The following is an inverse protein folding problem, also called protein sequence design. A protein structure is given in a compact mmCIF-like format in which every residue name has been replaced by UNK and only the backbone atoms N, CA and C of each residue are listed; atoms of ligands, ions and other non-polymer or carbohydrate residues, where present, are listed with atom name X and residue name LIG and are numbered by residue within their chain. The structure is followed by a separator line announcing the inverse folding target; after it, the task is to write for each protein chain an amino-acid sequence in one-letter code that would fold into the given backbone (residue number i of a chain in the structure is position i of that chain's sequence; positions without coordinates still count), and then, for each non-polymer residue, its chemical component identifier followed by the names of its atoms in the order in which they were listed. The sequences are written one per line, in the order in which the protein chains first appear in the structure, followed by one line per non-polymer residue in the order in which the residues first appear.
data_IF_691901338615
#
_entry.id   IF_691901338615
#
_cell.length_a   1.000
_cell.length_b   1.000
_cell.length_c   1.000
_cell.angle_alpha   90.00
_cell.angle_beta   90.00
_cell.angle_gamma   90.00
#
_symmetry.space_group_name_H-M   'P 1'
#
loop_
_entity.id
_entity.type
_entity.pdbx_description
1 polymer ?
#
# COMPACT_ATOMS: atom_id res chain seq x y z
N UNK A 1 12.47 -5.60 23.04
CA UNK A 1 10.82 -7.25 22.62
C UNK A 1 10.18 -6.29 21.62
N UNK A 2 9.66 -6.67 20.78
CA UNK A 2 8.78 -6.46 19.87
C UNK A 2 7.46 -5.90 20.23
N UNK A 3 7.40 -4.44 20.13
CA UNK A 3 5.77 -3.86 20.72
C UNK A 3 4.69 -4.80 19.54
N UNK A 4 3.30 -4.96 20.24
CA UNK A 4 2.30 -4.67 18.94
C UNK A 4 2.14 -3.42 18.36
N UNK A 5 1.86 -3.55 16.87
CA UNK A 5 2.23 -2.71 15.34
C UNK A 5 0.55 -3.18 14.86
N UNK A 6 0.08 -1.90 14.63
CA UNK A 6 -1.25 -1.52 14.04
C UNK A 6 -0.72 -0.80 12.44
N UNK A 7 -1.47 -1.77 11.21
CA UNK A 7 -0.77 -1.29 9.75
C UNK A 7 -2.21 -0.96 9.35
N UNK A 8 -2.07 0.33 8.60
CA UNK A 8 -3.17 -0.34 8.11
C UNK A 8 -2.56 0.22 6.53
N UNK A 9 -3.20 -0.35 5.59
CA UNK A 9 -2.77 -0.78 3.69
C UNK A 9 -3.43 -0.60 2.98
N UNK A 10 -3.26 0.51 2.25
CA UNK A 10 -3.64 0.83 0.99
C UNK A 10 -3.09 0.28 -0.38
N UNK A 11 -3.48 0.21 -1.53
CA UNK A 11 -3.07 0.16 -2.72
C UNK A 11 -4.01 0.54 -4.18
N UNK A 12 -3.57 0.42 -5.23
CA UNK A 12 -4.23 0.96 -6.66
C UNK A 12 -5.55 2.16 -5.99
N UNK A 13 -5.12 3.39 -5.43
CA UNK A 13 -6.11 4.09 -5.33
C UNK A 13 -6.34 4.94 -6.90
N UNK A 14 -6.01 4.69 -7.89
CA UNK A 14 -6.07 5.61 -9.05
C UNK A 14 -6.81 7.03 -9.12
N UNK A 15 -5.67 7.97 -8.50
CA UNK A 15 -6.11 9.24 -8.16
C UNK A 15 -6.31 9.78 -9.74
N UNK A 16 -7.14 10.74 -9.99
CA UNK A 16 -7.23 10.83 -11.66
C UNK A 16 -7.27 12.53 -11.55
N UNK A 17 -7.66 13.37 -12.86
CA UNK A 17 -8.06 14.89 -12.83
C UNK A 17 -9.66 14.24 -12.90
N UNK A 18 -10.02 15.44 -13.35
CA UNK A 18 -11.94 15.62 -13.90
C UNK A 18 -12.76 14.82 -12.88
N UNK A 19 -14.13 15.28 -13.07
CA UNK A 19 -15.00 14.72 -12.33
C UNK A 19 -15.22 13.36 -11.82
N UNK A 20 -14.67 12.38 -12.88
CA UNK A 20 -14.49 10.97 -12.64
C UNK A 20 -13.53 10.97 -11.32
N UNK A 21 -12.33 11.63 -11.24
CA UNK A 21 -11.57 11.48 -9.77
C UNK A 21 -12.23 11.93 -9.00
N UNK A 22 -13.58 12.62 -9.03
CA UNK A 22 -14.42 13.07 -7.47
C UNK A 22 -14.37 12.15 -6.89
N UNK A 23 -14.83 10.55 -7.23
CA UNK A 23 -15.30 9.53 -6.59
C UNK A 23 -13.86 8.54 -5.98
N UNK A 24 -13.11 8.86 -6.78
CA UNK A 24 -11.97 8.46 -6.24
C UNK A 24 -11.20 9.55 -4.63
N UNK A 25 -11.13 10.49 -5.02
CA UNK A 25 -11.11 11.56 -4.23
C UNK A 25 -11.60 10.91 -2.98
N UNK A 26 -13.03 11.06 -2.88
CA UNK A 26 -13.43 11.07 -1.77
C UNK A 26 -13.52 9.75 -1.47
N UNK A 27 -13.30 8.16 -2.21
CA UNK A 27 -12.58 7.04 -1.30
C UNK A 27 -11.47 7.33 -0.76
N UNK A 28 -10.59 7.84 -1.40
CA UNK A 28 -8.97 8.17 -0.56
C UNK A 28 -9.30 8.91 0.38
N UNK A 29 -10.27 9.79 0.71
CA UNK A 29 -10.67 10.66 2.23
C UNK A 29 -10.88 9.84 3.22
N UNK A 30 -11.91 8.51 2.59
CA UNK A 30 -12.33 7.10 3.92
C UNK A 30 -11.26 6.57 3.80
N UNK A 31 -10.16 6.01 3.37
CA UNK A 31 -9.05 5.47 3.90
C UNK A 31 -8.02 6.45 4.67
N UNK A 32 -7.94 7.24 4.49
CA UNK A 32 -7.02 8.62 5.65
C UNK A 32 -8.07 8.95 6.59
N UNK A 33 -9.69 8.81 6.70
CA UNK A 33 -10.88 8.56 7.77
C UNK A 33 -10.22 6.99 8.64
N UNK A 34 -10.21 5.73 7.94
CA UNK A 34 -9.76 4.69 8.26
C UNK A 34 -8.62 4.64 9.44
N UNK A 35 -7.63 5.51 8.84
CA UNK A 35 -6.47 5.62 9.24
C UNK A 35 -6.28 6.02 10.09
N UNK A 36 -7.04 6.97 10.53
CA UNK A 36 -6.96 8.20 12.21
C UNK A 36 -8.42 7.11 12.57
N UNK A 37 -9.66 6.74 12.05
CA UNK A 37 -9.78 6.00 13.38
C UNK A 37 -9.53 4.86 14.11
N UNK A 38 -9.12 4.18 13.36
CA UNK A 38 -8.11 2.47 13.65
C UNK A 38 -6.90 2.91 14.56
N UNK A 39 -6.40 3.73 15.07
CA UNK A 39 -5.23 4.34 15.77
C UNK A 39 -4.21 3.40 15.11
N UNK A 40 -4.00 3.49 13.54
CA UNK A 40 -2.99 2.99 12.82
C UNK A 40 -1.54 3.40 13.52
N UNK A 41 -0.49 2.51 13.52
CA UNK A 41 1.03 3.35 13.76
C UNK A 41 1.78 3.26 12.76
N UNK A 42 1.13 3.13 11.41
CA UNK A 42 2.25 2.91 10.29
C UNK A 42 1.11 2.46 8.80
N UNK A 43 1.11 3.72 7.79
CA UNK A 43 0.66 3.63 6.84
C UNK A 43 1.19 3.00 5.92
N UNK A 44 0.94 2.26 5.03
CA UNK A 44 1.35 2.03 3.90
C UNK A 44 0.42 1.92 2.44
N UNK A 45 1.18 2.50 1.08
CA UNK A 45 0.01 2.90 0.30
C UNK A 45 1.39 2.08 -1.07
N UNK A 46 0.64 0.54 -1.54
CA UNK A 46 1.82 0.13 -1.84
C UNK A 46 1.26 -0.10 -3.35
N UNK A 47 1.83 1.08 -3.97
CA UNK A 47 1.76 1.31 -5.37
C UNK A 47 0.29 2.04 -6.07
N UNK A 48 0.41 2.52 -7.17
CA UNK A 48 -0.57 3.02 -8.22
C UNK A 48 -1.64 4.08 -7.54
N UNK A 49 -0.96 4.79 -6.30
CA UNK A 49 -1.73 6.14 -5.57
C UNK A 49 -2.39 6.99 -6.86
N UNK A 50 -1.82 7.21 -8.37
CA UNK A 50 -2.36 7.57 -9.48
C UNK A 50 -2.49 6.91 -10.52
N UNK A 51 -3.36 7.24 -11.30
CA UNK A 51 -3.92 5.99 -12.79
C UNK A 51 -3.26 6.81 -13.97
N UNK A 52 -2.16 8.10 -13.91
CA UNK A 52 -1.10 8.36 -14.97
C UNK A 52 -0.62 8.78 -14.61
N UNK A 53 1.11 9.39 -15.61
CA UNK A 53 1.23 10.41 -14.94
C UNK A 53 1.12 11.91 -15.70
N UNK A 54 -0.02 12.13 -15.52
CA UNK A 54 -0.84 13.70 -16.38
C UNK A 54 -1.59 14.15 -15.31
N UNK A 55 -0.92 13.65 -13.71
CA UNK A 55 -1.90 14.47 -13.05
C UNK A 55 -1.68 16.02 -12.70
N UNK A 56 -2.90 16.61 -12.59
CA UNK A 56 -2.70 17.74 -12.31
C UNK A 56 -2.49 18.33 -10.91
N UNK A 57 -1.88 19.78 -10.88
CA UNK A 57 -1.48 20.46 -9.90
C UNK A 57 -2.49 20.02 -8.40
N UNK A 58 -4.15 19.85 -8.58
CA UNK A 58 -4.70 20.23 -7.98
C UNK A 58 -5.00 18.78 -7.82
N UNK A 59 -4.87 17.61 -7.68
CA UNK A 59 -5.03 16.62 -7.22
C UNK A 59 -3.86 16.26 -6.38
N UNK A 60 -2.71 16.35 -6.73
CA UNK A 60 -1.73 16.51 -6.30
C UNK A 60 -1.48 17.16 -4.82
N UNK A 61 -2.06 18.54 -4.62
CA UNK A 61 -2.42 19.64 -3.86
C UNK A 61 -3.47 18.71 -2.51
N UNK A 62 -4.86 17.59 -3.38
CA UNK A 62 -5.24 16.84 -2.36
C UNK A 62 -4.42 15.85 -2.01
N UNK A 63 -3.80 15.16 -2.45
CA UNK A 63 -2.88 14.28 -1.92
C UNK A 63 -2.15 14.99 -0.71
N UNK A 64 -1.26 15.84 -0.64
CA UNK A 64 -0.93 16.47 0.28
C UNK A 64 -1.76 16.67 1.68
N UNK A 65 -2.76 17.44 0.97
CA UNK A 65 -3.88 17.70 2.58
C UNK A 65 -4.46 16.57 3.19
N UNK A 66 -4.89 15.03 2.23
CA UNK A 66 -4.58 14.34 3.20
C UNK A 66 -4.12 13.16 3.88
N UNK A 67 -2.86 13.29 3.30
CA UNK A 67 -1.58 12.96 3.98
C UNK A 67 -1.03 13.55 4.97
N UNK A 68 -1.04 15.18 4.98
CA UNK A 68 -0.87 16.10 6.33
C UNK A 68 -1.78 15.40 7.25
N UNK A 69 -3.13 15.04 7.32
CA UNK A 69 -4.19 14.14 7.92
C UNK A 69 -3.42 13.62 9.58
N UNK A 70 -2.71 12.21 8.03
CA UNK A 70 -2.63 11.47 9.01
C UNK A 70 -1.19 11.43 9.98
N UNK A 71 -1.09 11.58 11.16
CA UNK A 71 -0.71 11.27 12.37
C UNK A 71 0.91 10.38 12.67
N UNK A 72 0.40 9.11 12.03
CA UNK A 72 1.62 8.24 12.06
C UNK A 72 2.49 8.13 10.48
N UNK A 73 3.82 7.01 11.07
CA UNK A 73 4.81 7.14 9.74
C UNK A 73 3.68 6.70 8.47
N UNK A 74 3.96 7.36 6.94
CA UNK A 74 3.58 6.59 5.59
C UNK A 74 4.17 6.19 5.18
N UNK A 75 4.74 5.29 4.46
CA UNK A 75 5.25 4.87 3.13
C UNK A 75 4.67 4.46 2.32
N UNK A 76 5.32 5.32 1.00
CA UNK A 76 4.84 4.44 -0.61
C UNK A 76 5.78 4.32 -1.47
N UNK A 77 5.09 3.51 -2.30
CA UNK A 77 6.14 3.01 -3.47
C UNK A 77 5.09 3.51 -4.76
N UNK A 78 5.82 3.32 -5.67
CA UNK A 78 5.71 3.69 -6.78
C UNK A 78 4.77 1.94 -7.86
N UNK A 79 3.93 2.05 -8.26
CA UNK A 79 3.32 1.01 -8.77
C UNK A 79 3.47 1.04 -10.57
N UNK A 80 2.57 0.45 -10.93
CA UNK A 80 2.69 0.57 -12.50
C UNK A 80 2.14 1.65 -13.33
N UNK A 81 1.25 2.50 -12.79
CA UNK A 81 0.37 3.51 -13.37
C UNK A 81 1.28 4.70 -13.01
N UNK A 82 2.04 4.69 -12.40
CA UNK A 82 2.91 6.10 -11.63
C UNK A 82 4.17 5.60 -11.58
N UNK A 83 4.91 4.27 -12.39
CA UNK A 83 6.09 4.12 -12.73
C UNK A 83 6.98 5.60 -12.18
N UNK A 84 8.28 4.93 -11.51
CA UNK A 84 9.43 5.89 -11.06
C UNK A 84 10.10 6.42 -12.52
N UNK A 85 9.78 6.40 -13.70
CA UNK A 85 10.35 6.53 -15.10
C UNK A 85 10.51 8.27 -14.86
N UNK A 86 11.02 9.00 -15.75
CA UNK A 86 11.63 10.36 -16.12
C UNK A 86 10.18 11.36 -16.00
N UNK A 87 9.17 10.64 -16.18
CA UNK A 87 7.74 11.34 -16.58
C UNK A 87 6.85 11.65 -15.23
N UNK A 88 7.34 10.92 -14.55
CA UNK A 88 6.92 10.22 -12.90
C UNK A 88 5.81 11.32 -12.76
N UNK A 89 4.57 11.20 -11.71
CA UNK A 89 4.15 12.11 -10.93
C UNK A 89 4.60 12.22 -9.74
N UNK A 90 5.12 11.01 -9.57
CA UNK A 90 5.73 11.42 -8.11
C UNK A 90 6.58 11.87 -7.45
N UNK A 91 7.85 11.93 -8.85
CA UNK A 91 8.68 13.01 -9.26
C UNK A 91 8.49 14.46 -9.18
N UNK A 92 7.52 14.57 -9.39
CA UNK A 92 7.08 16.27 -9.55
C UNK A 92 6.54 16.57 -8.24
N UNK A 93 6.68 15.64 -6.90
CA UNK A 93 6.29 15.56 -5.72
C UNK A 93 7.25 15.65 -4.64
N UNK A 94 7.07 16.93 -3.89
CA UNK A 94 8.18 16.98 -2.36
C UNK A 94 7.36 16.17 -1.61
N UNK A 95 6.83 14.82 -1.08
CA UNK A 95 5.97 14.34 0.20
C UNK A 95 6.22 14.77 1.77
N UNK A 96 7.52 15.86 1.81
CA UNK A 96 7.81 16.80 2.90
C UNK A 96 6.18 18.01 2.99
N UNK A 97 6.02 17.99 1.46
CA UNK A 97 4.84 19.25 1.84
C UNK A 97 3.95 18.33 2.47
N UNK A 98 3.37 17.33 2.57
CA UNK A 98 2.35 16.70 3.07
C UNK A 98 3.25 16.62 4.73
N UNK A 99 4.22 16.31 4.77
CA UNK A 99 4.79 16.19 6.28
C UNK A 99 6.00 15.59 6.53
N UNK A 100 6.70 15.47 7.73
CA UNK A 100 8.56 14.71 7.76
C UNK A 100 7.96 12.96 7.68
N UNK A 101 6.59 12.64 8.26
CA UNK A 101 6.24 11.39 8.60
C UNK A 101 5.99 10.59 7.49
N UNK A 102 5.66 11.44 5.77
CA UNK A 102 5.84 10.85 4.78
C UNK A 102 7.02 10.25 3.99
N UNK A 103 7.26 9.00 3.74
CA UNK A 103 8.68 8.38 2.92
C UNK A 103 8.11 8.30 1.53
N UNK A 104 9.09 8.67 0.72
CA UNK A 104 8.60 7.46 -0.66
C UNK A 104 9.97 6.73 -0.71
N UNK A 105 9.92 5.49 -1.08
CA UNK A 105 10.76 4.45 -1.32
C UNK A 105 10.85 4.80 -3.12
N UNK A 106 12.29 5.54 -3.52
CA UNK A 106 12.18 5.62 -4.90
C UNK A 106 13.72 5.30 -5.36
N UNK A 107 13.87 3.83 -4.76
CA UNK A 107 14.83 3.21 -5.63
C UNK A 107 14.89 1.95 -5.73
N UNK A 108 14.92 1.64 -7.19
CA UNK A 108 14.94 0.75 -8.13
C UNK A 108 15.42 -0.67 -7.75
N UNK A 109 16.65 -0.54 -6.77
CA UNK A 109 17.52 -1.35 -6.51
C UNK A 109 16.96 -2.12 -4.96
N UNK A 110 16.01 -1.28 -4.23
CA UNK A 110 15.22 -1.44 -3.04
C UNK A 110 15.77 -0.63 -2.04
N UNK A 111 14.88 0.55 -1.17
CA UNK A 111 15.09 0.87 -0.03
C UNK A 111 14.39 0.36 1.29
N UNK A 112 15.12 0.78 2.36
CA UNK A 112 14.87 0.01 3.50
C UNK A 112 14.69 1.40 4.32
N UNK A 113 13.93 1.02 5.15
CA UNK A 113 13.79 2.69 6.10
C UNK A 113 13.32 2.01 7.79
N UNK A 114 14.00 2.41 8.50
CA UNK A 114 13.64 2.20 10.31
C UNK A 114 12.78 3.03 10.75
N UNK A 115 11.85 2.49 11.95
CA UNK A 115 11.26 3.36 12.39
C UNK A 115 11.16 2.75 13.72
N UNK A 116 12.15 3.68 14.47
CA UNK A 116 13.04 2.78 15.61
C UNK A 116 11.55 3.11 16.92
N UNK A 117 10.80 3.88 16.68
CA UNK A 117 9.84 4.03 18.07
C UNK A 117 8.24 2.91 17.92
N UNK A 118 8.55 2.50 16.25
CA UNK A 118 7.78 1.39 16.09
C UNK A 118 8.44 -0.26 16.66
N UNK A 119 9.56 0.07 16.55
CA UNK A 119 10.77 -1.56 16.14
C UNK A 119 10.04 -1.88 15.28
N UNK A 120 10.03 -1.38 14.27
CA UNK A 120 9.88 -1.93 12.85
C UNK A 120 11.08 -1.27 12.18
N UNK A 121 11.24 -2.16 10.49
CA UNK A 121 11.92 -1.73 9.19
C UNK A 121 10.80 -2.21 8.48
N UNK A 122 10.74 -1.15 7.46
CA UNK A 122 10.17 -1.01 6.12
C UNK A 122 10.94 -0.89 4.97
N UNK A 123 10.99 -2.61 3.89
CA UNK A 123 11.34 -2.34 2.49
C UNK A 123 10.28 -1.86 1.47
N UNK A 124 10.90 -1.54 0.64
CA UNK A 124 10.37 -1.61 -0.68
C UNK A 124 11.10 -1.62 -1.67
N UNK A 125 10.84 -1.64 -3.01
CA UNK A 125 11.78 -1.66 -4.52
C UNK A 125 10.15 -0.74 -5.54
N UNK A 126 10.91 0.71 -5.61
CA UNK A 126 10.33 1.22 -6.92
C UNK A 126 10.23 0.56 -7.94
N UNK A 127 8.93 0.94 -8.76
CA UNK A 127 8.74 0.41 -9.99
C UNK A 127 9.54 1.59 -10.87
N UNK A 128 10.40 1.01 -11.88
CA UNK A 128 10.86 1.75 -12.97
C UNK A 128 9.91 1.90 -14.28
N UNK A 129 9.84 0.37 -14.65
CA UNK A 129 8.94 0.22 -15.57
C UNK A 129 7.99 -0.71 -15.32
N UNK A 130 6.82 -1.14 -16.16
CA UNK A 130 6.39 -2.45 -15.78
C UNK A 130 6.72 -3.71 -17.34
N UNK A 131 7.80 -3.97 -17.21
CA UNK A 131 8.49 -4.49 -18.34
C UNK A 131 8.53 -6.24 -17.74
N UNK A 132 8.49 -6.87 -18.32
CA UNK A 132 9.02 -8.20 -18.02
C UNK A 132 9.84 -8.64 -17.79
N UNK A 133 11.04 -7.57 -17.30
CA UNK A 133 11.99 -8.06 -16.30
C UNK A 133 12.02 -7.60 -15.12
N UNK A 134 10.99 -7.13 -14.39
CA UNK A 134 10.80 -6.13 -13.02
C UNK A 134 10.40 -7.18 -12.35
N UNK A 135 11.33 -7.31 -11.24
CA UNK A 135 11.03 -7.99 -10.21
C UNK A 135 10.90 -7.53 -8.72
N UNK A 136 9.36 -7.22 -8.81
CA UNK A 136 9.43 -6.48 -7.17
C UNK A 136 9.84 -6.98 -6.09
N UNK A 137 10.24 -8.35 -6.22
CA UNK A 137 11.16 -8.96 -4.44
C UNK A 137 12.35 -8.96 -4.68
N UNK A 138 13.03 -8.25 -5.90
CA UNK A 138 14.58 -8.39 -6.07
C UNK A 138 14.93 -7.83 -5.17
N UNK A 139 16.10 -7.71 -4.24
CA UNK A 139 17.52 -6.99 -3.71
C UNK A 139 16.55 -6.81 -2.19
N UNK A 140 15.61 -8.07 -1.70
CA UNK A 140 15.02 -8.03 -0.49
C UNK A 140 15.85 -8.39 0.48
N UNK A 141 16.31 -7.54 1.64
CA UNK A 141 17.04 -7.42 2.27
C UNK A 141 16.73 -8.84 3.27
N UNK A 142 17.68 -9.62 4.10
CA UNK A 142 17.32 -10.81 4.65
C UNK A 142 17.10 -9.74 6.45
N UNK A 143 16.25 -10.81 6.79
CA UNK A 143 16.14 -10.44 8.59
C UNK A 143 17.29 -9.95 8.90
N UNK A 144 17.92 -9.06 9.59
CA UNK A 144 19.37 -9.06 10.36
C UNK A 144 19.26 -8.02 12.19
N UNK A 145 17.41 -8.38 12.46
CA UNK A 145 17.25 -7.43 13.65
C UNK A 145 16.22 -8.36 14.44
N UNK A 146 15.46 -8.30 15.76
CA UNK A 146 14.49 -8.41 16.33
C UNK A 146 13.16 -7.80 15.89
N UNK A 147 13.12 -6.40 14.75
CA UNK A 147 12.60 -5.65 14.71
C UNK A 147 11.01 -6.77 13.70
N UNK A 148 10.01 -5.73 13.48
CA UNK A 148 9.27 -6.11 12.99
C UNK A 148 9.64 -5.93 11.07
N UNK A 149 9.76 -6.72 10.40
CA UNK A 149 10.06 -7.09 8.77
C UNK A 149 9.32 -7.03 8.02
N UNK A 150 8.92 -6.04 7.61
CA UNK A 150 7.63 -5.14 6.83
C UNK A 150 8.35 -5.23 5.36
N UNK A 151 7.76 -6.09 4.17
CA UNK A 151 7.90 -5.91 2.94
C UNK A 151 6.69 -5.02 2.33
N UNK A 152 7.16 -4.23 1.20
CA UNK A 152 6.18 -3.59 -0.08
C UNK A 152 6.43 -3.87 -1.43
N UNK A 153 5.51 -4.50 -2.20
CA UNK A 153 5.69 -4.40 -3.80
C UNK A 153 4.57 -4.65 -4.31
N UNK A 154 4.73 -3.92 -5.81
CA UNK A 154 3.50 -3.98 -5.94
C UNK A 154 4.05 -4.38 -7.61
N UNK A 155 3.05 -5.97 -7.79
CA UNK A 155 2.76 -6.84 -8.71
C UNK A 155 2.06 -7.97 -8.89
N UNK A 156 2.51 -8.73 -9.69
CA UNK A 156 1.56 -10.22 -9.94
C UNK A 156 1.90 -11.24 -9.10
N UNK A 157 1.09 -11.54 -8.20
CA UNK A 157 0.88 -12.95 -7.66
C UNK A 157 0.76 -14.36 -8.09
N UNK A 158 1.62 -15.16 -8.75
CA UNK A 158 1.73 -16.25 -9.30
C UNK A 158 2.21 -17.56 -8.79
N UNK A 159 1.42 -18.66 -8.95
CA UNK A 159 1.69 -20.35 -8.36
C UNK A 159 2.86 -21.15 -9.27
N UNK A 160 3.14 -20.18 -10.28
CA UNK A 160 4.31 -20.51 -11.76
C UNK A 160 5.09 -19.88 -12.15
N UNK A 161 6.19 -19.69 -12.30
CA UNK A 161 6.93 -19.07 -13.24
C UNK A 161 6.84 -19.19 -15.11
N UNK A 162 5.67 -19.80 -15.39
CA UNK A 162 5.51 -19.38 -17.04
C UNK A 162 4.27 -18.74 -17.32
N UNK A 163 4.81 -17.19 -17.36
CA UNK A 163 3.66 -16.40 -17.58
C UNK A 163 4.28 -15.42 -18.47
N UNK A 164 3.36 -14.89 -19.40
CA UNK A 164 4.01 -13.66 -20.35
C UNK A 164 3.44 -12.34 -19.75
N UNK A 165 2.90 -12.47 -18.63
CA UNK A 165 3.21 -11.11 -17.44
C UNK A 165 4.21 -10.77 -16.72
N UNK A 166 4.52 -9.68 -16.43
CA UNK A 166 5.55 -8.63 -15.64
C UNK A 166 5.22 -8.83 -13.99
N UNK A 167 5.95 -8.19 -13.29
CA UNK A 167 6.09 -7.95 -12.21
C UNK A 167 5.59 -8.91 -11.19
N UNK A 168 6.40 -10.24 -11.88
CA UNK A 168 5.55 -11.81 -10.76
C UNK A 168 6.53 -11.37 -9.38
N UNK A 169 5.15 -12.00 -8.80
CA UNK A 169 5.78 -12.70 -7.29
C UNK A 169 5.35 -13.76 -7.56
N UNK A 170 6.16 -14.76 -6.51
CA UNK A 170 6.19 -16.45 -6.44
C UNK A 170 6.35 -16.15 -4.96
N UNK A 171 5.80 -17.33 -4.29
CA UNK A 171 5.69 -18.42 -3.36
C UNK A 171 7.05 -18.23 -2.83
N UNK A 172 7.96 -19.06 -3.93
CA UNK A 172 8.84 -19.15 -3.05
C UNK A 172 10.09 -17.37 -2.81
N UNK A 173 9.56 -16.52 -3.33
CA UNK A 173 10.26 -15.40 -2.87
C UNK A 173 9.42 -14.43 -1.90
N UNK A 174 8.78 -14.57 -1.71
CA UNK A 174 7.80 -14.66 -0.37
C UNK A 174 8.19 -15.18 0.81
N UNK A 175 8.25 -17.04 0.97
CA UNK A 175 8.56 -17.06 1.97
C UNK A 175 10.03 -16.90 2.30
N UNK A 176 11.18 -17.13 0.69
CA UNK A 176 12.55 -16.23 1.01
C UNK A 176 12.63 -15.18 2.06
N UNK A 177 11.86 -14.32 1.61
CA UNK A 177 12.00 -12.75 2.13
C UNK A 177 12.08 -12.33 3.27
N UNK A 178 11.62 -13.51 4.28
CA UNK A 178 11.67 -13.41 5.51
C UNK A 178 10.93 -12.02 5.99
N UNK A 179 9.89 -11.50 5.52
CA UNK A 179 9.26 -10.15 5.88
C UNK A 179 8.26 -11.24 7.64
N UNK A 180 7.26 -10.42 8.10
CA UNK A 180 6.57 -10.45 8.90
C UNK A 180 5.33 -10.52 8.14
N UNK A 181 4.98 -9.27 7.36
CA UNK A 181 4.09 -8.88 6.23
C UNK A 181 4.66 -8.10 5.08
N UNK A 182 3.62 -8.68 4.58
CA UNK A 182 4.16 -7.87 2.93
C UNK A 182 3.14 -7.59 2.13
N UNK A 183 3.26 -6.21 2.16
CA UNK A 183 2.07 -5.49 1.64
C UNK A 183 2.07 -5.08 0.24
N UNK A 184 0.96 -5.51 -0.81
CA UNK A 184 1.28 -5.81 -2.39
C UNK A 184 0.13 -5.37 -3.13
N UNK A 185 0.54 -4.80 -3.73
CA UNK A 185 -0.37 -3.92 -4.72
C UNK A 185 -0.61 -4.35 -6.18
N UNK A 186 -1.40 -4.02 -6.87
CA UNK A 186 -1.66 -4.25 -8.50
C UNK A 186 -2.33 -5.23 -8.68
N UNK A 187 -3.05 -6.16 -7.46
CA UNK A 187 -4.09 -7.20 -7.64
C UNK A 187 -5.70 -6.13 -6.88
N UNK A 188 -6.81 -5.64 -7.61
CA UNK A 188 -7.38 -4.69 -6.93
C UNK A 188 -8.79 -5.37 -5.86
N UNK A 189 -8.86 -7.02 -6.04
CA UNK A 189 -9.54 -7.69 -5.29
C UNK A 189 -8.63 -8.01 -3.56
N UNK A 190 -9.41 -7.85 -2.77
CA UNK A 190 -8.77 -8.37 -1.35
C UNK A 190 -8.06 -10.03 -1.30
N UNK A 191 -7.09 -10.35 -1.38
CA UNK A 191 -6.23 -11.45 -1.01
C UNK A 191 -4.82 -11.85 0.13
N UNK A 192 -5.51 -12.83 0.46
CA UNK A 192 -3.99 -13.44 1.27
C UNK A 192 -3.71 -14.47 1.23
N UNK A 193 -2.15 -14.51 1.35
CA UNK A 193 -1.63 -15.32 0.98
C UNK A 193 -0.20 -16.15 2.21
N UNK A 194 0.26 -16.53 2.65
CA UNK A 194 0.98 -17.54 3.60
C UNK A 194 1.83 -18.30 3.25
N UNK A 195 3.38 -17.85 2.99
CA UNK A 195 4.45 -18.73 2.56
C UNK A 195 5.29 -18.66 3.65
N UNK A 196 5.70 -19.35 4.30
CA UNK A 196 6.56 -19.78 5.41
C UNK A 196 5.67 -18.94 6.64
N UNK A 197 6.57 -17.85 7.09
CA UNK A 197 6.37 -17.35 8.36
C UNK A 197 5.38 -16.06 7.76
N UNK A 198 5.85 -15.64 6.66
CA UNK A 198 5.58 -14.35 5.75
C UNK A 198 3.91 -14.07 5.41
N UNK A 199 3.26 -13.50 6.13
CA UNK A 199 1.88 -13.02 5.00
C UNK A 199 1.76 -12.01 4.06
N UNK A 200 1.35 -12.42 2.97
CA UNK A 200 1.62 -11.66 1.92
C UNK A 200 -0.17 -10.98 1.80
N UNK A 201 -0.69 -9.90 1.38
CA UNK A 201 -1.56 -9.76 1.32
C UNK A 201 -1.69 -8.23 0.42
N UNK A 202 -2.93 -8.47 -0.77
CA UNK A 202 -3.28 -7.20 -1.35
C UNK A 202 -4.76 -6.83 -0.43
N UNK A 203 -4.68 -5.65 -0.83
CA UNK A 203 -6.18 -4.71 0.49
C UNK A 203 -6.95 -4.62 -0.45
N UNK A 204 -7.00 -5.01 -1.88
CA UNK A 204 -8.09 -4.57 -2.77
C UNK A 204 -8.30 -3.01 -3.10
N UNK A 205 -9.14 -2.36 -3.57
CA UNK A 205 -8.97 -1.38 -4.13
C UNK A 205 -10.32 -0.35 -3.01
N UNK A 206 -9.49 1.19 -3.07
CA UNK A 206 -10.37 1.96 -2.44
C UNK A 206 -11.45 2.35 -3.12
N UNK A 207 -11.92 2.70 -3.70
CA UNK A 207 -13.05 2.84 -5.17
C UNK A 207 -13.15 1.61 -5.76
N UNK A 208 -14.49 1.41 -5.46
CA UNK A 208 -15.25 0.44 -6.58
C UNK A 208 -15.21 0.44 -7.65
N UNK A 209 -15.25 -0.79 -8.79
CA UNK A 209 -14.65 -0.31 -10.29
C UNK A 209 -16.52 -0.21 -10.64
N UNK A 210 -16.44 0.77 -11.70
CA UNK A 210 -17.73 1.44 -12.78
C UNK A 210 -18.39 -0.50 -12.72
N UNK A 211 -19.66 -0.45 -12.40
CA UNK A 211 -20.34 -1.77 -12.71
C UNK A 211 -19.83 -3.31 -11.81
N UNK A 212 -19.43 -2.86 -11.00
CA UNK A 212 -19.34 -3.64 -9.78
C UNK A 212 -19.99 -3.36 -8.62
N UNK A 213 -21.17 -4.02 -7.77
CA UNK A 213 -21.75 -3.81 -6.69
C UNK A 213 -20.43 -3.62 -5.67
N UNK A 214 -19.68 -4.24 -5.62
CA UNK A 214 -18.22 -4.46 -4.90
C UNK A 214 -18.18 -3.14 -3.96
N UNK A 215 -18.02 -2.85 -2.85
CA UNK A 215 -17.33 -1.85 -1.78
C UNK A 215 -16.43 -1.56 -1.65
N UNK A 216 -15.54 -0.58 -1.52
CA UNK A 216 -14.26 -0.02 -2.10
C UNK A 216 -13.77 -1.06 -0.41
N UNK A 217 -12.25 -1.20 -0.29
CA UNK A 217 -11.74 -2.33 0.38
C UNK A 217 -10.05 -1.30 0.51
N UNK A 218 -9.76 -1.49 2.21
CA UNK A 218 -8.35 -1.77 2.55
C UNK A 218 -8.01 -2.58 3.41
N UNK A 219 -6.83 -3.04 4.11
CA UNK A 219 -6.54 -3.69 4.84
C UNK A 219 -5.99 -3.01 6.29
N UNK A 220 -6.42 -3.75 7.43
CA UNK A 220 -5.80 -3.37 8.62
C UNK A 220 -5.03 -4.67 9.33
N UNK A 221 -3.51 -4.44 9.78
CA UNK A 221 -2.58 -5.21 10.22
C UNK A 221 -2.37 -5.34 11.51
N UNK A 222 -3.07 -6.71 11.91
CA UNK A 222 -2.23 -6.32 13.46
C UNK A 222 -1.13 -7.29 13.65
N UNK A 223 -0.09 -6.77 14.11
CA UNK A 223 0.84 -7.59 14.71
C UNK A 223 1.09 -7.65 16.26
N UNK A 224 1.72 -8.98 16.67
CA UNK A 224 1.58 -9.31 17.94
C UNK A 224 2.67 -10.05 18.07
N UNK A 225 3.54 -9.47 19.13
CA UNK A 225 4.66 -10.42 19.66
C UNK A 225 4.14 -11.95 19.96
N UNK A 226 5.07 -12.89 19.59
CA UNK A 226 4.21 -14.20 19.90
C UNK A 226 3.30 -15.06 18.93
N UNK A 227 2.45 -14.07 18.30
CA UNK A 227 1.28 -14.38 17.16
C UNK A 227 1.59 -14.34 15.81
N UNK A 228 0.90 -15.16 15.58
CA UNK A 228 1.04 -14.84 13.77
C UNK A 228 -0.11 -13.55 13.12
N UNK A 229 0.94 -13.02 12.53
CA UNK A 229 -0.14 -11.79 11.51
C UNK A 229 -1.35 -12.10 11.46
N UNK A 230 -2.03 -10.68 11.54
CA UNK A 230 -3.05 -11.27 11.17
C UNK A 230 -3.34 -10.06 10.13
N UNK A 231 -4.40 -10.30 8.78
CA UNK A 231 -5.07 -9.05 8.05
C UNK A 231 -6.53 -9.05 8.11
N UNK A 232 -7.00 -8.26 8.01
CA UNK A 232 -8.31 -7.97 7.91
C UNK A 232 -8.90 -6.97 6.80
N UNK A 233 -9.65 -7.03 5.80
CA UNK A 233 -10.64 -6.55 5.36
C UNK A 233 -11.19 -5.54 5.60
N UNK A 234 -11.40 -4.37 5.40
CA UNK A 234 -12.02 -3.15 5.98
C UNK A 234 -12.94 -2.81 4.63
N UNK A 235 -14.06 -2.45 4.72
CA UNK A 235 -14.99 -1.99 3.22
C UNK A 235 -15.13 -0.60 3.46
N UNK A 236 -14.24 0.23 2.65
CA UNK A 236 -15.01 1.89 2.44
C UNK A 236 -16.55 1.94 1.44
N UNK A 237 -16.87 2.73 2.06
CA UNK A 237 -18.32 3.41 1.27
C UNK A 237 -19.53 2.68 2.06
N UNK A 238 -19.12 2.07 3.06
CA UNK A 238 -20.49 1.40 3.76
C UNK A 238 -21.05 2.42 4.27
N UNK A 239 -21.69 3.59 3.80
CA UNK A 239 -23.18 4.16 4.53
C UNK A 239 -23.44 3.41 5.68
N UNK A 240 -23.40 3.84 7.08
CA UNK A 240 -24.02 3.37 8.45
C UNK A 240 -25.19 4.08 7.77
N UNK A 241 -26.31 3.49 6.86
CA UNK A 241 -27.69 3.61 7.37
C UNK A 241 -27.92 3.93 8.87
N UNK A 242 -27.37 4.67 10.17
CA UNK A 242 -27.58 5.06 11.20
C UNK A 242 -29.54 4.80 11.06
N UNK A 243 -29.80 3.75 11.45
CA UNK A 243 -31.26 3.41 11.39
C UNK A 243 -31.74 4.32 12.32
N UNK A 244 -32.43 5.28 12.01
CA UNK A 244 -33.82 5.89 12.34
C UNK A 244 -35.01 4.86 12.50
N UNK A 245 -34.94 4.44 13.44
CA UNK A 245 -36.03 3.66 13.80
C UNK A 245 -36.36 4.51 15.12
N UNK A 246 -37.72 5.48 14.42
CA UNK A 246 -38.90 6.29 15.35
C UNK A 246 -38.91 5.47 16.44
N UNK A 247 -38.87 5.95 17.49
CA UNK A 247 -40.11 6.30 18.87
C UNK A 247 -41.29 7.37 18.13
#
# INVERSE_FOLDING_TARGET
MNRPLRIAHTSDVHLQNGDEGLRVRAAFTQVIDVVLESGSDLFLIAGDLFDDNRIQRPVIAFVYEQLARVGCPTVVIAGNHDCWDDQSVLRRMDFREAGSHVTLLNDAEGMQVEFPELHATVWGRCMLDHDRGNKPMAGSPPRVSDMWHIGMAHGLYVDYEETERSSLITPREIEASGFDYLALGHVHAHRQMRHGATLACYPGVPAAYYGTTDAGCMTLVDLQPGKSVRAVAHTLGGTQERKRRAG
#
